data_IF_996408178863
#
_entry.id   IF_996408178863
#
_cell.length_a   1.000
_cell.length_b   1.000
_cell.length_c   1.000
_cell.angle_alpha   90.00
_cell.angle_beta   90.00
_cell.angle_gamma   90.00
#
_symmetry.space_group_name_H-M   'P 1'
#
loop_
_entity.id
_entity.type
_entity.pdbx_description
1 polymer ?
#
# COMPACT_ATOMS: atom_id res chain seq x y z
N UNK A 1 25.77 -19.19 19.30
CA UNK A 1 24.90 -19.46 18.56
C UNK A 1 25.36 -19.28 17.00
N UNK A 2 25.37 -20.11 16.13
CA UNK A 2 26.03 -19.32 14.61
C UNK A 2 24.48 -18.97 14.06
N UNK A 3 24.78 -17.46 14.13
CA UNK A 3 23.99 -16.70 13.01
C UNK A 3 24.29 -17.71 11.41
N UNK A 4 23.45 -18.00 10.76
CA UNK A 4 23.69 -18.86 9.53
C UNK A 4 23.51 -17.68 8.76
N UNK A 5 24.75 -17.21 8.11
CA UNK A 5 24.52 -15.94 7.27
C UNK A 5 24.18 -16.81 5.96
N UNK A 6 23.05 -17.07 6.00
CA UNK A 6 22.05 -17.36 5.03
C UNK A 6 21.54 -16.45 3.82
N UNK A 7 21.70 -16.30 2.73
CA UNK A 7 20.96 -14.70 1.60
C UNK A 7 19.19 -15.25 1.75
N UNK A 8 19.10 -14.21 1.51
CA UNK A 8 17.04 -14.56 1.45
C UNK A 8 16.82 -15.48 0.63
N UNK A 9 17.71 -15.38 -0.85
CA UNK A 9 17.45 -16.26 -1.57
C UNK A 9 17.75 -17.83 -0.83
N UNK A 10 18.75 -17.95 -0.35
CA UNK A 10 18.87 -19.16 0.44
C UNK A 10 17.72 -19.97 1.68
N UNK A 11 17.15 -18.73 1.94
CA UNK A 11 16.18 -19.30 3.11
C UNK A 11 14.64 -19.21 2.20
N UNK A 12 14.87 -18.87 1.21
CA UNK A 12 13.23 -19.09 0.73
C UNK A 12 13.56 -20.36 0.15
N UNK A 13 14.98 -20.74 -0.89
CA UNK A 13 15.05 -22.24 -1.31
C UNK A 13 14.52 -23.17 -0.30
N UNK A 14 15.29 -22.84 1.07
CA UNK A 14 15.48 -23.97 1.77
C UNK A 14 13.63 -24.23 2.12
N UNK A 15 12.71 -23.36 2.24
CA UNK A 15 11.86 -23.16 2.36
C UNK A 15 10.64 -23.84 1.65
N UNK A 16 10.88 -23.46 0.57
CA UNK A 16 9.82 -24.42 -0.86
C UNK A 16 10.52 -25.54 -0.66
N UNK A 17 11.54 -26.19 -0.78
CA UNK A 17 12.26 -26.99 -0.69
C UNK A 17 11.85 -28.19 0.40
N UNK A 18 10.91 -27.26 1.42
CA UNK A 18 10.37 -28.42 2.24
C UNK A 18 8.76 -28.42 2.23
N UNK A 19 8.49 -27.23 1.34
CA UNK A 19 6.79 -27.14 0.50
C UNK A 19 7.32 -28.58 0.09
N UNK A 20 7.68 -28.50 -0.97
CA UNK A 20 7.71 -29.39 -2.28
C UNK A 20 7.89 -31.00 -1.83
N UNK A 21 8.62 -30.93 -0.74
CA UNK A 21 9.17 -32.64 0.12
C UNK A 21 7.74 -33.12 1.20
N UNK A 22 6.67 -31.84 1.26
CA UNK A 22 5.61 -31.96 2.21
C UNK A 22 4.68 -32.94 1.10
N UNK A 23 4.73 -32.38 -0.09
CA UNK A 23 4.14 -33.13 -1.49
C UNK A 23 2.83 -31.73 -1.33
N UNK A 24 3.36 -30.36 -1.42
CA UNK A 24 2.71 -29.11 -1.67
C UNK A 24 3.76 -28.16 -2.44
N UNK A 25 2.66 -27.15 -2.93
CA UNK A 25 3.52 -26.29 -3.81
C UNK A 25 3.02 -24.76 -2.75
N UNK A 26 4.04 -24.18 -2.89
CA UNK A 26 3.78 -22.85 -2.11
C UNK A 26 4.50 -21.29 -3.03
N UNK A 27 3.95 -20.42 -2.43
CA UNK A 27 5.10 -18.96 -2.33
C UNK A 27 4.95 -18.33 -1.18
N UNK A 28 6.08 -18.22 -1.23
CA UNK A 28 7.07 -16.80 0.07
C UNK A 28 7.32 -15.61 -0.46
N UNK A 29 6.48 -14.83 0.42
CA UNK A 29 6.56 -13.39 0.20
C UNK A 29 7.51 -12.70 1.52
N UNK A 30 8.54 -12.43 1.02
CA UNK A 30 9.49 -11.69 2.13
C UNK A 30 9.46 -9.99 2.23
N UNK A 31 8.42 -9.62 2.88
CA UNK A 31 8.18 -8.30 3.52
C UNK A 31 10.07 -7.86 4.34
N UNK A 32 10.65 -6.52 4.27
CA UNK A 32 11.29 -5.89 4.51
C UNK A 32 11.02 -4.53 4.55
N UNK A 33 10.98 -4.01 5.68
CA UNK A 33 11.25 -2.29 5.79
C UNK A 33 12.11 -1.07 6.31
N UNK A 34 12.38 -0.61 6.40
CA UNK A 34 12.77 0.40 7.24
C UNK A 34 11.86 1.81 7.75
N UNK A 35 11.83 2.29 8.36
CA UNK A 35 11.34 3.52 8.58
C UNK A 35 11.93 4.60 9.63
N UNK A 36 12.23 6.06 9.20
CA UNK A 36 12.66 7.09 9.88
C UNK A 36 11.34 8.20 10.21
N UNK A 37 11.04 8.50 11.60
CA UNK A 37 10.06 8.92 11.68
C UNK A 37 10.43 10.19 12.46
N UNK A 38 10.21 11.24 12.53
CA UNK A 38 10.92 12.56 13.38
C UNK A 38 9.65 13.44 13.29
N UNK A 39 9.82 13.94 14.54
CA UNK A 39 8.32 15.33 14.76
C UNK A 39 8.89 16.27 16.02
N UNK A 40 8.64 17.43 15.24
CA UNK A 40 8.90 18.82 16.26
C UNK A 40 8.13 19.33 17.17
N UNK A 41 8.21 19.51 18.25
CA UNK A 41 7.25 20.27 19.11
C UNK A 41 8.10 21.56 19.70
N UNK A 42 7.61 22.78 19.90
CA UNK A 42 7.92 23.70 20.84
C UNK A 42 9.22 23.88 19.98
N UNK A 43 9.67 24.32 19.07
CA UNK A 43 10.99 24.19 18.26
C UNK A 43 12.21 23.52 18.43
N UNK A 44 11.97 22.13 19.18
CA UNK A 44 12.88 21.16 19.84
C UNK A 44 12.03 20.00 18.64
N UNK A 45 13.05 18.37 18.62
CA UNK A 45 12.94 17.32 18.02
C UNK A 45 12.18 16.57 18.85
N UNK A 46 11.08 16.34 18.91
CA UNK A 46 10.10 15.66 20.32
C UNK A 46 9.98 14.24 19.72
N UNK A 47 10.68 13.76 18.32
CA UNK A 47 10.42 12.40 17.82
C UNK A 47 11.41 12.09 17.24
N UNK A 48 12.42 11.27 17.35
CA UNK A 48 13.52 10.67 16.32
C UNK A 48 13.25 8.56 16.35
N UNK A 49 12.55 8.38 15.72
CA UNK A 49 12.32 6.89 16.09
C UNK A 49 12.93 6.10 14.48
N UNK A 50 13.59 5.11 14.63
CA UNK A 50 13.54 3.96 13.26
C UNK A 50 13.13 2.88 13.82
N UNK A 51 12.77 2.40 13.11
CA UNK A 51 11.65 1.14 12.90
C UNK A 51 12.37 0.16 11.84
N UNK A 52 12.69 -0.90 11.73
CA UNK A 52 12.88 -2.14 11.01
C UNK A 52 12.03 -3.28 11.33
N UNK A 53 11.30 -3.53 9.73
CA UNK A 53 10.93 -4.76 9.97
C UNK A 53 10.99 -6.00 9.06
N UNK A 54 11.10 -7.35 9.44
CA UNK A 54 11.29 -8.08 8.30
C UNK A 54 10.30 -9.35 8.65
N UNK A 55 9.17 -9.60 8.01
CA UNK A 55 8.20 -11.19 7.50
C UNK A 55 8.39 -11.61 6.71
N UNK A 56 8.36 -13.13 7.11
CA UNK A 56 8.42 -13.92 6.07
C UNK A 56 6.87 -14.52 6.25
N UNK A 57 6.21 -14.60 4.80
CA UNK A 57 4.49 -14.98 4.40
C UNK A 57 4.43 -15.99 3.76
N UNK A 58 4.27 -17.41 4.34
CA UNK A 58 4.08 -18.47 3.03
C UNK A 58 2.72 -18.63 3.24
N UNK A 59 2.45 -18.84 1.79
CA UNK A 59 1.42 -19.82 1.18
C UNK A 59 1.90 -20.68 0.79
N UNK A 60 0.89 -22.62 0.82
CA UNK A 60 1.00 -23.02 0.78
C UNK A 60 -0.49 -23.93 0.08
N UNK A 61 -0.21 -24.82 -1.00
CA UNK A 61 -1.74 -25.19 -1.52
C UNK A 61 -1.20 -27.00 -1.29
N UNK A 62 -1.86 -27.67 -0.73
CA UNK A 62 -1.70 -29.11 -0.44
C UNK A 62 -3.25 -29.54 -0.55
N UNK A 63 -3.64 -30.34 -1.93
CA UNK A 63 -4.80 -31.15 -2.23
C UNK A 63 -6.15 -30.24 -2.17
N UNK A 64 -5.57 -29.13 -3.03
CA UNK A 64 -6.93 -28.10 -3.13
C UNK A 64 -6.95 -27.36 -1.55
N UNK A 65 -6.03 -27.37 -0.61
CA UNK A 65 -6.71 -26.77 0.53
C UNK A 65 -5.05 -26.04 0.94
N UNK A 66 -5.64 -24.85 1.24
CA UNK A 66 -4.59 -23.40 0.97
C UNK A 66 -4.48 -23.39 2.85
N UNK A 67 -3.05 -23.25 3.01
CA UNK A 67 -2.85 -22.97 4.25
C UNK A 67 -1.85 -21.53 4.40
N UNK A 68 -1.96 -20.46 4.91
CA UNK A 68 -1.03 -19.29 5.74
C UNK A 68 -0.46 -19.57 7.14
N UNK A 69 0.76 -18.82 6.43
CA UNK A 69 1.24 -18.63 8.24
C UNK A 69 2.49 -17.73 7.86
N UNK A 70 2.99 -17.01 8.44
CA UNK A 70 3.93 -15.54 9.26
C UNK A 70 4.86 -15.84 10.01
N UNK A 71 6.10 -15.38 9.90
CA UNK A 71 7.38 -15.42 10.58
C UNK A 71 8.37 -14.31 10.40
N UNK A 72 8.11 -13.24 11.74
CA UNK A 72 9.40 -12.30 11.78
C UNK A 72 10.83 -13.05 12.29
N UNK A 73 10.63 -13.97 12.95
CA UNK A 73 12.17 -14.86 12.93
C UNK A 73 12.66 -15.66 11.89
N UNK A 74 14.13 -15.62 11.49
CA UNK A 74 14.74 -16.41 10.54
C UNK A 74 15.86 -17.23 10.83
N UNK A 75 15.35 -17.42 11.99
CA UNK A 75 16.34 -18.60 12.34
C UNK A 75 15.69 -20.61 11.59
N UNK A 76 17.05 -21.35 11.63
CA UNK A 76 16.36 -22.22 11.17
C UNK A 76 15.03 -23.18 11.64
N UNK A 77 14.77 -22.88 12.85
CA UNK A 77 13.74 -23.48 13.45
C UNK A 77 12.58 -22.57 13.22
N UNK A 78 12.83 -21.48 12.99
CA UNK A 78 11.35 -20.82 13.02
C UNK A 78 11.31 -20.97 11.71
N UNK A 79 12.00 -20.84 10.61
CA UNK A 79 11.51 -21.29 8.87
C UNK A 79 10.74 -22.39 8.93
N UNK A 80 11.18 -23.82 9.49
CA UNK A 80 10.72 -25.30 9.46
C UNK A 80 9.42 -24.86 10.23
N UNK A 81 9.11 -24.35 11.64
CA UNK A 81 7.80 -24.22 11.93
C UNK A 81 6.71 -23.01 11.28
N UNK A 82 7.04 -22.44 10.87
CA UNK A 82 6.54 -21.21 9.35
C UNK A 82 5.93 -22.46 8.28
N UNK A 83 6.89 -23.80 7.82
CA UNK A 83 6.42 -24.63 6.85
C UNK A 83 4.96 -25.89 7.68
N UNK A 84 5.50 -25.89 8.76
CA UNK A 84 4.61 -26.94 9.22
C UNK A 84 3.51 -26.38 10.08
N UNK A 85 3.57 -24.95 10.31
CA UNK A 85 2.06 -24.04 10.83
C UNK A 85 1.05 -23.70 9.37
N UNK A 86 1.98 -23.40 8.24
CA UNK A 86 1.35 -23.42 6.79
C UNK A 86 0.30 -24.93 6.58
N UNK A 87 1.17 -25.66 6.72
CA UNK A 87 0.51 -27.17 6.24
C UNK A 87 -0.64 -27.31 7.22
N UNK A 88 -0.37 -27.12 8.88
CA UNK A 88 -0.82 -27.54 9.59
C UNK A 88 -2.83 -26.48 9.11
N UNK A 89 -2.33 -25.01 9.14
CA UNK A 89 -3.67 -24.55 8.55
C UNK A 89 -3.71 -24.78 7.44
N UNK A 90 -3.44 -25.22 6.02
CA UNK A 90 -4.34 -26.23 5.36
C UNK A 90 -5.04 -27.08 5.56
N UNK A 91 -5.18 -28.04 6.64
CA UNK A 91 -5.63 -28.98 7.16
C UNK A 91 -7.39 -28.61 6.91
N UNK A 92 -7.37 -27.50 7.89
CA UNK A 92 -8.18 -26.97 8.30
C UNK A 92 -9.62 -26.37 7.45
N UNK A 93 -8.95 -25.79 6.38
CA UNK A 93 -9.81 -24.79 5.46
C UNK A 93 -10.20 -25.62 4.02
N UNK A 94 -11.53 -25.41 3.77
CA UNK A 94 -12.00 -26.27 2.59
C UNK A 94 -11.77 -26.52 1.05
N UNK A 95 -11.39 -27.05 0.64
CA UNK A 95 -10.85 -27.15 -1.20
C UNK A 95 -11.12 -25.79 -1.58
N UNK A 96 -10.11 -25.41 -2.48
CA UNK A 96 -10.58 -24.06 -3.40
C UNK A 96 -9.56 -24.78 -4.40
N UNK A 97 -11.02 -25.12 -5.63
CA UNK A 97 -10.44 -25.75 -6.99
C UNK A 97 -9.66 -24.78 -7.55
N UNK A 98 -9.75 -23.53 -7.41
CA UNK A 98 -9.35 -22.37 -8.29
C UNK A 98 -8.19 -21.58 -8.03
N UNK A 99 -7.61 -21.80 -6.62
CA UNK A 99 -6.48 -21.97 -6.36
C UNK A 99 -4.96 -22.83 -6.82
N UNK A 100 -3.88 -21.74 -7.42
CA UNK A 100 -2.48 -22.32 -7.65
C UNK A 100 -1.78 -21.24 -7.58
N UNK A 101 -0.31 -22.23 -7.67
CA UNK A 101 0.68 -21.21 -7.45
C UNK A 101 1.14 -21.67 -9.35
N UNK A 102 1.22 -20.63 -9.74
CA UNK A 102 1.53 -20.02 -11.07
C UNK A 102 2.88 -20.61 -11.68
N UNK A 103 2.95 -21.42 -12.77
CA UNK A 103 3.94 -21.73 -13.11
C UNK A 103 4.82 -20.27 -13.75
N UNK A 104 5.79 -20.30 -13.12
CA UNK A 104 6.70 -19.02 -13.59
C UNK A 104 7.89 -19.16 -13.16
N UNK A 105 8.65 -19.01 -14.15
CA UNK A 105 9.91 -19.24 -13.44
C UNK A 105 10.73 -18.06 -13.44
N UNK A 106 10.07 -16.92 -13.92
CA UNK A 106 11.07 -15.63 -14.54
C UNK A 106 11.73 -15.11 -13.02
N UNK A 107 12.93 -14.28 -13.60
CA UNK A 107 13.22 -13.22 -12.62
C UNK A 107 12.39 -12.20 -12.94
N UNK A 108 11.85 -11.69 -12.06
CA UNK A 108 11.49 -10.20 -12.48
C UNK A 108 11.75 -8.98 -10.93
N UNK A 109 12.37 -7.76 -11.79
CA UNK A 109 12.36 -6.73 -11.28
C UNK A 109 11.92 -5.64 -11.66
N UNK A 110 12.01 -4.58 -10.67
CA UNK A 110 11.10 -3.67 -10.86
C UNK A 110 12.12 -2.20 -11.43
N UNK A 111 11.62 -1.25 -11.24
CA UNK A 111 12.34 0.23 -12.09
C UNK A 111 12.83 0.36 -10.67
N UNK A 112 14.14 0.13 -10.37
CA UNK A 112 14.61 0.72 -9.09
C UNK A 112 15.23 2.38 -8.97
N UNK A 113 15.41 2.63 -9.97
CA UNK A 113 16.25 4.22 -10.27
C UNK A 113 14.83 4.60 -10.14
N UNK A 114 13.66 4.57 -10.54
CA UNK A 114 12.27 4.95 -10.54
C UNK A 114 11.68 5.29 -9.47
N UNK A 115 11.58 3.50 -8.30
CA UNK A 115 11.19 3.47 -7.52
C UNK A 115 11.98 3.75 -6.33
N UNK A 116 12.73 3.50 -6.27
CA UNK A 116 13.49 3.79 -5.36
C UNK A 116 15.09 4.31 -5.29
N UNK A 117 15.01 5.64 -5.91
CA UNK A 117 16.30 6.71 -6.08
C UNK A 117 16.91 7.05 -4.95
N UNK A 118 18.01 6.69 -5.16
CA UNK A 118 19.02 7.07 -4.05
C UNK A 118 20.03 8.56 -4.25
N UNK A 119 19.53 9.12 -2.90
CA UNK A 119 19.63 9.76 -1.86
C UNK A 119 20.57 10.39 -1.35
N UNK A 120 21.39 11.05 -1.27
CA UNK A 120 22.17 11.46 -0.04
C UNK A 120 22.04 12.63 0.82
N UNK A 121 20.83 12.21 1.67
CA UNK A 121 20.13 13.29 2.71
C UNK A 121 20.81 13.06 4.15
N UNK A 122 21.11 13.65 4.63
CA UNK A 122 21.64 13.41 6.38
C UNK A 122 20.51 13.54 7.22
N UNK A 123 20.63 13.03 8.28
CA UNK A 123 19.70 12.97 9.26
C UNK A 123 19.14 14.63 10.07
N UNK A 124 20.14 14.84 9.66
CA UNK A 124 20.17 16.75 10.11
C UNK A 124 19.53 17.36 9.28
N UNK A 125 19.27 17.48 7.89
CA UNK A 125 18.62 18.01 6.99
C UNK A 125 17.18 17.41 7.20
N UNK A 126 16.98 15.80 7.62
CA UNK A 126 15.73 16.04 7.89
C UNK A 126 14.56 16.31 9.29
N UNK A 127 15.38 16.09 10.15
CA UNK A 127 15.31 17.02 11.46
C UNK A 127 15.18 18.41 10.97
N UNK A 128 15.93 19.30 10.18
CA UNK A 128 15.65 20.72 10.16
C UNK A 128 14.46 21.11 9.59
N UNK A 129 14.20 19.97 8.35
CA UNK A 129 12.40 20.34 7.68
C UNK A 129 11.43 20.12 8.55
N UNK A 130 11.52 19.04 9.59
CA UNK A 130 10.75 19.26 10.39
C UNK A 130 10.79 20.21 11.39
N UNK A 131 11.55 20.21 12.32
CA UNK A 131 11.90 21.81 12.67
C UNK A 131 10.98 23.15 11.67
N UNK A 132 11.81 23.17 10.72
CA UNK A 132 11.17 24.11 10.14
C UNK A 132 9.72 24.36 9.45
N UNK A 133 8.84 22.97 9.01
CA UNK A 133 7.07 22.91 9.37
C UNK A 133 6.55 23.41 10.25
N UNK A 134 6.81 22.59 11.64
CA UNK A 134 6.50 23.37 13.11
C UNK A 134 6.94 24.62 13.20
N UNK A 135 7.97 25.14 13.34
CA UNK A 135 8.37 26.99 13.53
C UNK A 135 7.27 27.98 12.71
N UNK A 136 7.81 27.53 11.44
CA UNK A 136 6.91 28.53 10.34
C UNK A 136 5.34 28.15 10.41
N UNK A 137 4.81 27.33 10.52
CA UNK A 137 3.05 27.09 10.76
C UNK A 137 2.51 27.79 11.93
N UNK A 138 3.57 27.10 13.32
CA UNK A 138 3.45 27.86 14.37
C UNK A 138 3.35 29.56 14.90
N UNK A 139 4.52 29.75 13.72
CA UNK A 139 4.29 31.63 13.45
C UNK A 139 3.11 31.92 12.82
N UNK A 140 2.25 31.69 12.11
CA UNK A 140 1.08 31.88 11.37
C UNK A 140 0.10 32.58 12.51
N UNK A 141 -0.60 33.54 11.76
CA UNK A 141 -1.89 34.00 12.21
C UNK A 141 -2.46 33.15 12.94
N UNK A 142 -3.15 33.07 13.87
CA UNK A 142 -4.53 32.74 14.79
C UNK A 142 -4.13 30.93 14.85
N UNK A 143 -2.59 30.88 14.16
CA UNK A 143 -2.30 29.23 14.88
C UNK A 143 -1.79 29.26 16.31
N UNK A 144 -2.69 28.47 17.30
CA UNK A 144 -2.47 28.07 18.42
C UNK A 144 -1.27 26.94 18.67
N UNK A 145 -1.10 26.12 17.82
CA UNK A 145 0.10 24.93 18.10
C UNK A 145 -0.21 24.03 16.77
N UNK A 146 0.53 23.56 16.43
CA UNK A 146 0.97 21.90 15.73
C UNK A 146 1.18 20.77 16.14
N UNK A 147 0.14 20.18 16.36
CA UNK A 147 -0.45 19.39 17.16
C UNK A 147 0.65 17.74 16.76
N UNK A 148 -0.14 17.40 15.78
CA UNK A 148 0.68 16.63 14.68
C UNK A 148 1.76 17.09 13.89
N UNK A 149 2.88 16.83 13.60
CA UNK A 149 3.70 16.99 12.17
C UNK A 149 5.01 16.32 12.24
N UNK A 150 5.09 16.40 10.94
CA UNK A 150 6.38 15.17 10.87
C UNK A 150 7.02 15.08 9.36
N UNK A 151 8.36 14.62 9.53
CA UNK A 151 8.85 13.66 8.45
C UNK A 151 8.83 12.70 8.84
N UNK A 152 9.00 11.68 7.08
CA UNK A 152 8.83 10.39 7.25
C UNK A 152 9.87 9.69 6.20
N UNK A 153 10.61 9.31 6.28
CA UNK A 153 11.47 8.63 5.38
C UNK A 153 11.23 7.16 5.02
N UNK A 154 10.59 6.06 4.04
CA UNK A 154 10.08 4.54 4.22
C UNK A 154 11.19 4.49 3.23
N UNK A 155 11.78 3.04 3.24
CA UNK A 155 12.13 2.37 2.25
C UNK A 155 11.39 0.87 2.79
N UNK A 156 11.06 0.37 1.35
CA UNK A 156 10.32 -1.14 1.23
C UNK A 156 11.32 -2.05 0.32
N UNK A 157 11.04 -3.05 1.06
CA UNK A 157 11.73 -4.43 -0.26
C UNK A 157 10.97 -5.78 -0.41
N UNK A 158 10.24 -6.28 -1.35
CA UNK A 158 9.76 -7.23 -1.23
C UNK A 158 10.33 -8.02 -2.53
N UNK A 159 10.35 -9.56 -1.74
CA UNK A 159 10.89 -10.74 -2.29
C UNK A 159 9.87 -11.19 -2.65
N UNK A 160 9.26 -11.93 -3.61
CA UNK A 160 8.35 -13.12 -3.96
C UNK A 160 8.68 -14.55 -4.66
N UNK A 161 8.59 -15.40 -4.07
CA UNK A 161 9.81 -16.86 -4.66
C UNK A 161 8.59 -17.99 -4.46
N UNK A 162 8.38 -18.75 -5.55
CA UNK A 162 7.25 -19.96 -5.91
C UNK A 162 8.23 -20.87 -6.17
N UNK A 163 7.58 -22.08 -5.33
CA UNK A 163 7.69 -23.71 -5.71
C UNK A 163 7.54 -23.72 -7.47
N UNK A 164 7.18 -23.05 -8.05
CA UNK A 164 7.05 -23.10 -9.56
C UNK A 164 8.19 -22.19 -10.34
N UNK A 165 9.24 -21.53 -9.29
CA UNK A 165 10.51 -20.90 -10.26
C UNK A 165 10.40 -19.37 -10.20
N UNK A 166 8.99 -18.60 -9.82
CA UNK A 166 9.05 -17.33 -9.22
C UNK A 166 10.42 -16.55 -8.43
N UNK A 167 10.91 -15.66 -8.78
CA UNK A 167 11.54 -14.68 -8.06
C UNK A 167 11.81 -13.49 -8.27
N UNK A 168 10.75 -12.82 -8.42
CA UNK A 168 10.61 -11.59 -8.62
C UNK A 168 10.83 -10.17 -6.79
N UNK A 169 11.22 -9.56 -7.40
CA UNK A 169 12.07 -8.23 -6.52
C UNK A 169 11.69 -6.89 -6.93
N UNK A 170 11.08 -5.98 -5.80
CA UNK A 170 10.10 -5.00 -5.90
C UNK A 170 11.41 -4.17 -4.76
N UNK A 171 11.77 -2.94 -5.11
CA UNK A 171 11.99 -1.58 -3.79
C UNK A 171 11.42 -0.90 -3.83
N UNK A 172 10.84 0.26 -3.21
CA UNK A 172 10.82 1.28 -3.35
C UNK A 172 11.16 2.17 -2.19
N UNK A 173 11.10 3.40 -2.20
CA UNK A 173 11.47 4.85 -1.39
C UNK A 173 9.67 5.54 -1.33
N UNK A 174 9.38 6.35 -0.53
CA UNK A 174 8.54 7.15 -0.15
C UNK A 174 8.88 8.01 0.97
N UNK A 175 9.31 9.25 1.01
CA UNK A 175 9.32 10.61 1.93
C UNK A 175 8.53 11.32 2.01
N UNK A 176 7.90 11.61 3.54
CA UNK A 176 7.06 12.07 3.57
C UNK A 176 6.51 13.53 3.79
N UNK A 177 6.11 14.69 4.14
CA UNK A 177 5.59 15.57 4.90
C UNK A 177 4.73 15.88 5.46
N UNK A 178 4.29 15.84 6.70
CA UNK A 178 2.88 16.43 7.09
C UNK A 178 2.37 17.52 8.33
N UNK A 179 1.67 18.19 8.62
CA UNK A 179 1.18 19.02 9.47
C UNK A 179 -0.02 19.30 9.63
N UNK A 180 -0.56 19.33 10.82
CA UNK A 180 -1.57 19.60 11.14
C UNK A 180 -1.77 20.49 12.61
N UNK A 181 -2.79 21.79 11.94
CA UNK A 181 -2.73 22.51 12.67
C UNK A 181 -4.19 22.98 13.71
N UNK A 182 -4.23 23.44 15.26
CA UNK A 182 -4.71 23.82 15.37
C UNK A 182 -5.04 25.61 15.18
N UNK A 183 -6.35 26.15 14.63
CA UNK A 183 -6.21 27.51 14.65
C UNK A 183 -7.74 28.34 15.86
N UNK A 184 -7.13 29.13 16.15
CA UNK A 184 -8.45 30.00 17.35
C UNK A 184 -8.70 31.59 16.77
N UNK A 185 -9.98 31.70 16.88
CA UNK A 185 -10.47 33.11 17.00
C UNK A 185 -11.62 33.42 17.85
N UNK A 186 -11.27 34.08 19.13
CA UNK A 186 -12.24 34.08 19.99
C UNK A 186 -12.68 32.65 20.63
N UNK A 187 -14.18 32.18 20.12
CA UNK A 187 -14.36 30.77 20.55
C UNK A 187 -14.34 29.74 19.42
N UNK A 188 -13.84 30.46 18.64
CA UNK A 188 -14.21 29.92 17.38
C UNK A 188 -12.74 29.07 17.06
N UNK A 189 -13.00 27.65 16.58
CA UNK A 189 -11.41 26.64 16.66
C UNK A 189 -11.84 25.80 15.04
N UNK A 190 -10.47 25.40 14.35
CA UNK A 190 -10.51 24.12 13.90
C UNK A 190 -9.76 23.71 13.75
N UNK A 191 -9.28 22.62 13.31
CA UNK A 191 -8.00 21.73 12.69
C UNK A 191 -8.39 20.91 11.63
N UNK A 192 -6.84 21.56 10.95
CA UNK A 192 -6.68 20.45 9.50
C UNK A 192 -5.47 20.41 9.58
N UNK A 193 -5.46 19.37 8.42
CA UNK A 193 -3.57 19.35 7.90
C UNK A 193 -3.26 18.97 6.49
N UNK A 194 -2.42 19.17 5.98
CA UNK A 194 -1.98 18.56 4.67
C UNK A 194 -0.68 17.85 4.82
N UNK A 195 -0.28 17.20 3.63
CA UNK A 195 0.94 16.38 3.91
C UNK A 195 1.10 16.45 2.22
N UNK A 196 2.12 16.01 1.85
CA UNK A 196 3.32 15.92 0.58
C UNK A 196 3.95 15.10 0.64
N UNK A 197 3.80 13.87 -0.44
CA UNK A 197 4.83 12.67 -0.33
C UNK A 197 5.60 12.53 -1.99
N UNK A 198 6.77 11.80 -1.72
CA UNK A 198 7.60 12.11 -2.91
C UNK A 198 8.51 11.07 -2.93
N UNK A 199 9.05 10.24 -4.25
CA UNK A 199 10.04 9.49 -3.87
C UNK A 199 11.01 9.88 -3.80
N UNK A 200 11.75 11.14 -4.12
CA UNK A 200 12.91 12.06 -3.34
C UNK A 200 12.76 12.66 -2.21
N UNK A 201 13.06 12.75 -1.34
CA UNK A 201 13.46 13.68 -0.03
C UNK A 201 13.50 15.44 -0.58
N UNK A 202 14.30 15.31 -1.35
CA UNK A 202 14.30 16.45 -1.94
C UNK A 202 13.76 17.42 -2.65
N UNK A 203 12.56 16.63 -2.98
CA UNK A 203 11.42 17.28 -3.57
C UNK A 203 10.13 17.59 -2.38
N UNK A 204 10.64 17.11 -1.03
CA UNK A 204 9.43 17.44 -0.12
C UNK A 204 9.95 19.22 -0.19
N UNK A 205 8.57 20.36 -0.27
CA UNK A 205 8.25 21.43 -0.55
C UNK A 205 7.60 22.10 1.50
N UNK A 206 8.21 22.05 2.36
CA UNK A 206 7.95 22.78 3.62
C UNK A 206 6.65 23.76 3.32
N UNK A 207 7.34 24.46 2.27
CA UNK A 207 5.77 25.64 2.07
C UNK A 207 4.85 25.02 1.61
N UNK A 208 4.67 23.94 0.66
CA UNK A 208 3.37 23.90 0.70
C UNK A 208 2.21 22.95 1.23
N UNK A 209 3.01 22.28 2.59
CA UNK A 209 2.27 21.77 3.73
C UNK A 209 2.14 22.65 4.70
N UNK A 210 2.94 23.93 4.61
CA UNK A 210 2.41 24.56 5.85
C UNK A 210 1.00 25.80 4.89
N UNK A 211 1.45 26.16 3.75
CA UNK A 211 0.40 27.19 3.12
C UNK A 211 -0.70 26.26 3.20
N UNK A 212 -0.83 25.08 2.28
CA UNK A 212 -1.90 24.06 2.52
C UNK A 212 -2.56 23.77 3.67
N UNK A 213 -2.30 23.42 4.97
CA UNK A 213 -2.84 23.37 6.21
C UNK A 213 -3.51 24.41 6.53
N UNK A 214 -2.71 25.95 7.08
CA UNK A 214 -2.66 27.17 7.14
C UNK A 214 -4.46 27.15 6.30
N UNK A 215 -4.24 27.22 5.27
CA UNK A 215 -5.48 27.57 4.26
C UNK A 215 -6.71 26.95 4.63
N UNK A 216 -7.00 25.70 4.67
CA UNK A 216 -7.51 24.51 5.18
C UNK A 216 -8.22 25.23 6.49
N UNK A 217 -7.02 24.95 7.57
CA UNK A 217 -7.63 25.68 8.93
C UNK A 217 -8.57 26.95 8.61
N UNK A 218 -7.78 27.84 8.60
CA UNK A 218 -8.38 28.89 8.05
C UNK A 218 -10.24 29.53 7.79
N UNK A 219 -10.27 28.62 6.34
CA UNK A 219 -11.21 28.24 5.75
C UNK A 219 -12.33 27.39 6.36
N UNK A 220 -12.24 26.70 7.35
CA UNK A 220 -12.62 25.81 8.13
C UNK A 220 -13.52 26.74 9.65
N UNK A 221 -12.67 27.40 10.13
CA UNK A 221 -12.85 28.55 11.08
C UNK A 221 -14.21 29.05 11.09
N UNK A 222 -14.77 29.64 10.25
CA UNK A 222 -16.16 30.21 10.18
C UNK A 222 -17.22 28.80 9.83
N UNK A 223 -16.76 27.65 9.73
CA UNK A 223 -17.86 26.80 9.43
C UNK A 223 -18.96 26.88 10.58
N UNK A 224 -19.86 26.77 9.35
CA UNK A 224 -21.61 26.24 10.04
C UNK A 224 -22.15 25.20 9.87
N UNK A 225 -22.85 24.60 10.65
CA UNK A 225 -23.88 23.49 9.92
C UNK A 225 -25.15 23.74 8.79
N UNK A 226 -25.34 23.35 8.02
CA UNK A 226 -26.19 23.73 6.93
C UNK A 226 -27.66 23.02 7.10
N UNK A 227 -28.25 23.63 6.48
CA UNK A 227 -30.23 22.76 6.88
C UNK A 227 -30.10 21.52 6.06
N UNK A 228 -30.49 20.70 6.76
CA UNK A 228 -30.83 19.49 5.77
C UNK A 228 -31.85 19.47 4.83
N UNK A 229 -31.18 19.49 3.81
CA UNK A 229 -31.73 19.38 1.42
C UNK A 229 -30.54 18.80 0.88
N UNK A 230 -31.78 18.33 -0.27
CA UNK A 230 -30.67 18.41 -1.36
C UNK A 230 -29.64 19.28 -1.57
N UNK A 231 -28.73 18.59 -1.94
CA UNK A 231 -27.82 19.64 -2.40
C UNK A 231 -27.02 19.02 -3.27
N UNK A 232 -26.58 19.81 -4.29
CA UNK A 232 -25.80 18.93 -5.45
C UNK A 232 -24.08 19.26 -4.77
N UNK A 233 -23.02 18.18 -4.74
CA UNK A 233 -22.12 18.13 -4.19
C UNK A 233 -20.96 17.77 -5.10
N UNK A 234 -19.81 18.55 -4.89
CA UNK A 234 -18.67 18.52 -5.77
C UNK A 234 -17.55 18.25 -4.26
N UNK A 235 -17.12 16.92 -5.03
CA UNK A 235 -15.85 16.48 -4.12
C UNK A 235 -14.68 16.98 -4.96
N UNK A 236 -13.97 17.95 -4.11
CA UNK A 236 -12.61 18.24 -4.99
C UNK A 236 -11.28 16.76 -4.96
N UNK A 237 -10.45 16.78 -5.12
CA UNK A 237 -9.35 16.11 -6.01
C UNK A 237 -9.12 14.73 -4.54
N UNK A 238 -9.25 15.73 -3.09
CA UNK A 238 -8.50 14.67 -2.09
C UNK A 238 -9.61 14.34 -1.82
N UNK A 239 -10.95 14.62 -1.59
CA UNK A 239 -11.94 13.50 -1.32
C UNK A 239 -12.16 12.90 -1.95
N UNK A 240 -12.21 12.84 -3.56
CA UNK A 240 -12.37 11.57 -4.17
C UNK A 240 -11.66 10.60 -4.21
N UNK A 241 -10.61 10.02 -3.86
CA UNK A 241 -9.74 8.99 -3.10
C UNK A 241 -10.42 8.40 -2.12
N UNK A 242 -11.21 9.47 -1.13
CA UNK A 242 -12.23 8.59 -0.15
C UNK A 242 -13.20 8.00 -0.47
N UNK A 243 -13.84 8.69 -1.44
CA UNK A 243 -14.65 8.53 -2.10
C UNK A 243 -15.11 7.20 -2.83
N UNK A 244 -13.86 7.09 -3.79
CA UNK A 244 -13.58 5.82 -4.58
C UNK A 244 -13.35 4.20 -3.94
N UNK A 245 -12.55 5.24 -2.84
CA UNK A 245 -12.39 3.84 -2.05
C UNK A 245 -13.08 3.01 -1.41
N UNK A 246 -14.76 3.70 -1.12
CA UNK A 246 -15.61 2.90 -0.76
C UNK A 246 -16.33 1.85 -1.88
N UNK A 247 -16.16 2.79 -3.18
CA UNK A 247 -16.56 1.35 -4.11
C UNK A 247 -15.75 0.24 -4.72
N UNK A 248 -14.19 0.35 -4.18
CA UNK A 248 -13.23 -0.47 -4.67
C UNK A 248 -13.82 -1.50 -4.80
N UNK A 249 -14.51 -2.39 -4.07
CA UNK A 249 -14.85 -3.69 -3.59
C UNK A 249 -16.12 -3.80 -4.61
N UNK A 250 -17.21 -2.99 -5.91
CA UNK A 250 -17.39 -2.85 -6.52
C UNK A 250 -16.81 -3.78 -7.63
N UNK A 251 -15.50 -3.13 -7.81
CA UNK A 251 -14.31 -3.75 -9.49
C UNK A 251 -13.63 -5.21 -8.58
N UNK A 252 -14.00 -6.11 -8.00
CA UNK A 252 -12.92 -6.89 -7.47
C UNK A 252 -13.97 -8.39 -7.71
N UNK A 253 -13.06 -8.85 -8.67
CA UNK A 253 -13.38 -10.50 -8.80
C UNK A 253 -13.79 -11.37 -7.63
N UNK A 254 -12.85 -10.83 -6.88
CA UNK A 254 -13.00 -12.18 -5.62
C UNK A 254 -14.02 -11.89 -4.36
N UNK A 255 -15.10 -10.52 -4.81
CA UNK A 255 -16.02 -10.48 -4.01
C UNK A 255 -17.52 -10.78 -5.27
N UNK A 256 -16.92 -10.87 -6.01
CA UNK A 256 -17.78 -11.42 -7.23
C UNK A 256 -18.12 -12.89 -6.96
N UNK A 257 -16.69 -13.56 -6.94
CA UNK A 257 -16.76 -14.69 -6.44
C UNK A 257 -17.71 -15.24 -5.61
N UNK A 258 -17.44 -14.46 -4.61
CA UNK A 258 -18.10 -14.84 -3.53
C UNK A 258 -19.95 -14.24 -3.36
N UNK A 259 -20.05 -13.93 -4.35
CA UNK A 259 -21.71 -13.62 -4.11
C UNK A 259 -22.02 -12.36 -3.49
N UNK A 260 -21.27 -11.39 -3.12
CA UNK A 260 -21.62 -10.04 -2.14
C UNK A 260 -20.87 -8.60 -3.14
N UNK A 261 -20.38 -9.10 -4.42
CA UNK A 261 -20.40 -8.19 -5.38
C UNK A 261 -21.82 -7.89 -6.05
N UNK A 262 -22.53 -5.89 -5.55
CA UNK A 262 -23.75 -6.09 -6.55
C UNK A 262 -23.18 -5.88 -8.59
N UNK A 263 -22.04 -6.00 -8.81
CA UNK A 263 -21.45 -5.58 -9.78
C UNK A 263 -21.13 -6.75 -10.29
N UNK A 264 -21.14 -8.29 -10.42
CA UNK A 264 -21.22 -8.91 -10.67
C UNK A 264 -21.67 -9.93 -11.98
N UNK A 265 -22.54 -9.50 -12.10
CA UNK A 265 -23.93 -9.64 -13.63
C UNK A 265 -24.13 -8.54 -14.12
N UNK A 266 -22.85 -7.24 -14.07
CA UNK A 266 -23.53 -5.81 -14.76
C UNK A 266 -22.32 -5.73 -15.63
N UNK A 267 -21.42 -6.58 -16.14
CA UNK A 267 -20.49 -6.10 -16.95
C UNK A 267 -21.36 -5.90 -18.64
N UNK A 268 -20.78 -5.17 -19.36
CA UNK A 268 -21.45 -4.61 -20.24
C UNK A 268 -22.31 -3.20 -19.92
N UNK A 269 -22.97 -3.35 -18.75
CA UNK A 269 -24.32 -2.75 -18.43
C UNK A 269 -23.87 -1.00 -17.67
N UNK A 270 -24.65 -0.01 -17.98
CA UNK A 270 -24.61 1.47 -17.72
C UNK A 270 -24.84 1.53 -16.74
N UNK A 271 -23.68 1.77 -15.35
CA UNK A 271 -23.87 1.69 -14.09
C UNK A 271 -23.35 3.26 -13.59
N UNK A 272 -23.20 4.06 -14.36
CA UNK A 272 -22.96 5.51 -13.68
C UNK A 272 -23.29 6.72 -15.36
N UNK A 273 -23.18 7.78 -14.93
CA UNK A 273 -23.02 8.62 -15.85
C UNK A 273 -22.30 8.47 -17.08
N UNK A 274 -22.58 8.93 -18.44
CA UNK A 274 -21.58 8.93 -19.31
C UNK A 274 -19.95 9.43 -19.47
N UNK A 275 -20.48 10.61 -18.46
CA UNK A 275 -18.95 11.21 -18.20
C UNK A 275 -18.30 10.46 -17.47
N UNK A 276 -18.38 9.17 -16.53
CA UNK A 276 -17.36 8.68 -15.66
C UNK A 276 -16.78 7.79 -16.76
N UNK A 277 -15.56 7.73 -16.50
CA UNK A 277 -14.28 6.71 -16.68
C UNK A 277 -13.54 6.51 -15.72
N UNK A 278 -13.43 5.25 -15.57
CA UNK A 278 -12.48 4.74 -14.43
C UNK A 278 -11.10 3.52 -15.33
N UNK A 279 -9.62 3.35 -14.87
CA UNK A 279 -8.67 2.91 -15.18
C UNK A 279 -8.47 2.23 -13.94
N UNK A 280 -7.65 1.28 -13.80
CA UNK A 280 -7.24 0.22 -12.74
C UNK A 280 -5.58 0.62 -14.19
N UNK A 281 -4.59 1.53 -13.59
CA UNK A 281 -3.50 1.91 -14.21
C UNK A 281 -2.54 1.90 -13.41
N UNK A 282 -1.67 0.24 -13.10
CA UNK A 282 -0.85 0.05 -12.24
C UNK A 282 0.84 0.53 -12.77
N UNK A 283 0.37 0.75 -14.41
CA UNK A 283 1.37 1.34 -15.09
C UNK A 283 1.79 3.32 -15.12
N UNK A 284 1.25 3.78 -14.51
CA UNK A 284 0.85 4.97 -13.96
C UNK A 284 2.34 5.43 -13.08
N UNK A 285 3.65 5.72 -13.89
CA UNK A 285 4.27 6.71 -13.44
C UNK A 285 4.51 7.41 -12.28
N UNK A 286 3.58 8.64 -12.88
CA UNK A 286 3.44 9.95 -11.69
C UNK A 286 2.81 9.47 -10.13
N UNK A 287 2.10 7.43 -10.19
CA UNK A 287 1.68 7.51 -9.35
C UNK A 287 2.07 6.34 -8.63
N UNK A 288 2.09 6.62 -7.14
CA UNK A 288 2.62 5.57 -5.95
C UNK A 288 2.44 4.02 -5.98
N UNK A 289 1.37 4.25 -6.49
CA UNK A 289 0.76 2.62 -7.05
C UNK A 289 1.20 1.94 -8.72
N UNK A 290 2.38 2.46 -8.73
CA UNK A 290 3.33 1.68 -10.01
C UNK A 290 3.82 0.31 -9.52
N UNK A 291 3.59 -0.47 -10.37
CA UNK A 291 3.80 -2.44 -9.74
C UNK A 291 4.25 -2.43 -11.99
N UNK A 292 4.92 -3.17 -11.92
CA UNK A 292 4.92 -3.80 -13.35
C UNK A 292 4.70 -5.44 -13.50
N UNK A 293 4.39 -6.05 -12.37
CA UNK A 293 3.84 -7.53 -11.88
C UNK A 293 3.25 -7.35 -10.20
N UNK A 294 2.41 -8.66 -10.42
CA UNK A 294 1.31 -8.36 -9.40
C UNK A 294 1.92 -9.67 -7.99
N UNK A 295 1.29 -9.80 -6.90
CA UNK A 295 1.54 -10.75 -6.37
C UNK A 295 2.14 -12.18 -6.52
N UNK A 296 1.24 -12.15 -7.38
CA UNK A 296 1.93 -13.47 -8.24
C UNK A 296 2.81 -13.95 -9.70
N UNK A 297 3.20 -12.34 -9.57
CA UNK A 297 4.24 -12.68 -10.88
C UNK A 297 3.54 -12.09 -12.07
N UNK A 298 2.41 -12.01 -11.99
CA UNK A 298 1.79 -11.46 -13.78
C UNK A 298 2.28 -10.33 -14.09
N UNK A 299 1.98 -10.13 -15.16
CA UNK A 299 2.35 -8.20 -15.67
C UNK A 299 1.44 -8.14 -15.61
N UNK A 300 1.35 -6.59 -15.07
CA UNK A 300 0.28 -5.59 -15.01
C UNK A 300 0.11 -4.96 -16.29
N UNK A 301 -1.22 -4.41 -16.46
CA UNK A 301 -1.30 -3.90 -17.36
C UNK A 301 -2.85 -2.83 -17.62
N UNK A 302 -2.95 -1.58 -17.80
CA UNK A 302 -3.92 -0.86 -17.64
C UNK A 302 -5.59 -1.42 -18.39
N UNK A 303 -6.16 -1.42 -17.36
CA UNK A 303 -7.29 -2.23 -17.43
C UNK A 303 -8.60 -0.87 -17.21
N UNK A 304 -9.82 -1.34 -18.43
CA UNK A 304 -11.11 -0.48 -18.65
C UNK A 304 -11.96 -1.04 -17.23
N UNK A 305 -11.89 -0.21 -16.37
CA UNK A 305 -12.95 -0.51 -15.37
C UNK A 305 -14.67 -0.54 -15.61
N UNK A 306 -14.85 1.06 -16.56
CA UNK A 306 -15.81 2.03 -16.41
C UNK A 306 -15.38 2.54 -17.89
N UNK A 307 -15.88 2.71 -18.90
CA UNK A 307 -16.45 3.47 -19.88
C UNK A 307 -17.30 4.43 -20.49
N UNK A 308 -16.99 5.54 -20.11
CA UNK A 308 -18.40 6.57 -20.49
C UNK A 308 -19.97 5.64 -19.78
N UNK A 309 -19.67 5.41 -18.53
CA UNK A 309 -20.81 4.84 -17.89
C UNK A 309 -20.54 3.17 -17.79
N UNK A 310 -20.60 3.06 -18.56
CA UNK A 310 -20.69 1.52 -18.52
C UNK A 310 -19.05 0.54 -18.05
N UNK A 311 -20.26 -0.40 -17.16
CA UNK A 311 -19.14 -1.60 -16.43
C UNK A 311 -18.32 -2.64 -17.63
N UNK A 312 -16.81 -2.65 -17.74
CA UNK A 312 -16.29 -3.38 -18.72
C UNK A 312 -15.88 -4.54 -17.98
N UNK A 313 -14.94 -4.15 -17.23
CA UNK A 313 -14.84 -5.71 -16.48
C UNK A 313 -14.46 -5.67 -14.90
N UNK A 314 -14.31 -6.48 -13.96
CA UNK A 314 -13.64 -6.79 -12.68
C UNK A 314 -12.02 -7.31 -12.85
N UNK A 315 -11.49 -6.79 -11.98
CA UNK A 315 -9.92 -6.85 -11.37
C UNK A 315 -9.54 -8.59 -11.28
N UNK A 316 -9.23 -9.28 -11.65
CA UNK A 316 -9.09 -10.30 -11.60
C UNK A 316 -7.63 -11.15 -11.66
N UNK A 317 -7.42 -11.91 -10.19
CA UNK A 317 -6.18 -12.73 -9.74
C UNK A 317 -6.53 -13.76 -10.57
N UNK A 318 -5.68 -14.78 -10.89
CA UNK A 318 -5.32 -16.44 -11.20
C UNK A 318 -6.65 -17.20 -10.76
N UNK A 319 -6.64 -17.11 -9.45
CA UNK A 319 -8.12 -17.82 -8.78
C UNK A 319 -9.16 -17.18 -9.34
N UNK A 320 -9.25 -16.01 -9.39
CA UNK A 320 -10.95 -15.46 -9.55
C UNK A 320 -10.99 -15.52 -11.25
N UNK A 321 -9.55 -15.37 -11.98
CA UNK A 321 -9.94 -15.64 -13.54
C UNK A 321 -10.34 -16.97 -13.60
N UNK A 322 -9.51 -18.13 -13.32
CA UNK A 322 -9.77 -20.09 -13.35
C UNK A 322 -10.89 -19.90 -12.80
N UNK A 323 -12.31 -19.33 -11.92
CA UNK A 323 -13.07 -19.28 -11.72
C UNK A 323 -14.06 -18.70 -12.68
N UNK A 324 -14.21 -17.49 -13.04
CA UNK A 324 -15.06 -17.37 -13.81
C UNK A 324 -14.65 -17.57 -15.59
N UNK A 325 -13.48 -18.25 -15.45
CA UNK A 325 -13.19 -19.20 -17.40
C UNK A 325 -12.71 -17.56 -18.02
N UNK A 326 -11.90 -16.88 -17.49
CA UNK A 326 -11.30 -15.61 -18.19
C UNK A 326 -10.13 -15.32 -18.02
N UNK A 327 -9.49 -14.33 -18.89
CA UNK A 327 -7.69 -13.94 -18.62
C UNK A 327 -7.89 -12.97 -17.13
N UNK A 328 -6.99 -13.20 -16.75
CA UNK A 328 -6.17 -12.12 -15.08
C UNK A 328 -6.47 -11.31 -16.12
N UNK A 329 -6.50 -9.78 -15.15
CA UNK A 329 -6.60 -8.60 -15.67
C UNK A 329 -5.33 -7.54 -14.87
#
# INVERSE_FOLDING_TARGET
MSHSNMTTAQMAEQVLEQVMSAGAAGDLIIDEGETISLKARDGELEEYKVSSSRIFGLRVIKDGHIGTAYSEAVDVDALKSLVGQALNNASFVKVESHENILPNSNHLKTDDELLCPQEQISIDQKIQLALAIENRLGAKDKVKNVPFNGVQDIFSQRHIFSSAGLNALTRSRMSAAYAYALVEDGEKNAMQGASQVSRLFSELNPSLVIDKTYEKCIGLLDGKPIPSKHYDVIFDTECQVSVFRVFAIMFSGKTAKDGINPMRDKIGSVIADSRLTIYDHPLNIDGFGYHLFDAEGTATEKSKLVIDGCLQTLIHNSATASYFNINTT
#
